data_IF_597569266089
#
_entry.id   IF_597569266089
#
_cell.length_a   1.000
_cell.length_b   1.000
_cell.length_c   1.000
_cell.angle_alpha   90.00
_cell.angle_beta   90.00
_cell.angle_gamma   90.00
#
_symmetry.space_group_name_H-M   'P 1'
#
loop_
_entity.id
_entity.type
_entity.pdbx_description
1 polymer ?
#
# COMPACT_ATOMS: atom_id res chain seq x y z
N UNK A 1 -0.83 11.08 9.98
CA UNK A 1 -2.39 10.92 9.76
C UNK A 1 -2.92 11.72 10.52
N UNK A 2 -3.00 12.08 11.25
CA UNK A 2 -4.01 12.78 12.48
C UNK A 2 -3.39 14.28 12.23
N UNK A 3 -2.33 14.74 12.82
CA UNK A 3 -2.18 15.94 12.40
C UNK A 3 -1.89 16.30 11.23
N UNK A 4 -2.05 15.79 10.02
CA UNK A 4 -1.88 16.78 8.46
C UNK A 4 -3.37 16.41 7.84
N UNK A 5 -4.40 15.41 8.33
CA UNK A 5 -5.56 15.82 8.19
C UNK A 5 -6.04 16.66 8.98
N UNK A 6 -5.78 17.04 10.42
CA UNK A 6 -6.26 17.88 11.43
C UNK A 6 -5.81 19.72 10.54
N UNK A 7 -4.47 20.18 9.94
CA UNK A 7 -4.38 20.93 9.39
C UNK A 7 -4.86 21.23 7.75
N UNK A 8 -5.65 19.97 7.27
CA UNK A 8 -6.17 20.06 5.85
C UNK A 8 -7.02 20.97 5.59
N UNK A 9 -7.86 21.48 6.56
CA UNK A 9 -8.48 22.63 6.12
C UNK A 9 -7.84 23.76 6.03
N UNK A 10 -7.14 24.17 6.34
CA UNK A 10 -6.06 25.42 6.42
C UNK A 10 -5.53 25.50 5.28
N UNK A 11 -4.67 24.11 4.66
CA UNK A 11 -3.98 23.56 3.81
C UNK A 11 -4.53 23.47 2.21
N UNK A 12 -5.81 23.01 2.41
CA UNK A 12 -6.40 23.11 1.37
C UNK A 12 -7.26 24.39 0.69
N UNK A 13 -7.58 25.35 1.66
CA UNK A 13 -7.95 27.05 1.42
C UNK A 13 -6.60 27.54 0.82
N UNK A 14 -5.23 27.22 1.11
CA UNK A 14 -4.27 27.88 -0.03
C UNK A 14 -3.62 27.16 -1.02
N UNK A 15 -3.99 25.60 -1.09
CA UNK A 15 -3.47 25.05 -2.29
C UNK A 15 -4.57 24.25 -3.48
N UNK A 16 -5.85 24.88 -2.97
CA UNK A 16 -6.72 24.70 -3.51
C UNK A 16 -6.90 22.90 -3.29
N UNK A 17 -8.49 21.76 -3.16
CA UNK A 17 -8.64 20.58 -3.08
C UNK A 17 -8.32 19.92 -4.29
N UNK A 18 -8.06 20.34 -5.35
CA UNK A 18 -7.91 19.68 -6.54
C UNK A 18 -6.44 19.25 -6.29
N UNK A 19 -5.59 20.33 -6.08
CA UNK A 19 -3.80 20.28 -5.80
C UNK A 19 -4.04 19.65 -4.49
N UNK A 20 -4.51 19.60 -3.56
CA UNK A 20 -4.47 18.70 -2.36
C UNK A 20 -4.53 17.06 -2.81
N UNK A 21 -5.79 17.19 -3.48
CA UNK A 21 -6.11 15.50 -4.05
C UNK A 21 -4.91 14.55 -4.48
N UNK A 22 -4.16 15.51 -6.07
CA UNK A 22 -3.13 15.01 -6.46
C UNK A 22 -1.44 14.99 -5.78
N UNK A 23 -1.75 15.91 -4.73
CA UNK A 23 -0.19 15.96 -4.19
C UNK A 23 -0.35 14.83 -3.22
N UNK A 24 -1.75 14.47 -2.57
CA UNK A 24 -1.60 13.68 -1.71
C UNK A 24 -1.57 12.35 -2.29
N UNK A 25 -2.37 11.60 -3.92
CA UNK A 25 -1.89 10.29 -4.00
C UNK A 25 -0.60 10.29 -4.46
N UNK A 26 0.05 11.24 -4.64
CA UNK A 26 1.32 11.37 -5.58
C UNK A 26 2.32 10.81 -4.74
N UNK A 27 2.27 11.33 -3.30
CA UNK A 27 3.04 10.93 -2.08
C UNK A 27 2.55 9.57 -1.64
N UNK A 28 1.85 9.24 -1.37
CA UNK A 28 1.32 7.65 -1.50
C UNK A 28 1.94 6.94 -2.29
N UNK A 29 1.82 7.47 -3.89
CA UNK A 29 2.61 6.53 -4.60
C UNK A 29 4.33 6.29 -4.24
N UNK A 30 4.66 7.31 -4.11
CA UNK A 30 6.22 7.47 -4.20
C UNK A 30 6.60 6.91 -2.78
N UNK A 31 5.72 7.10 -1.28
CA UNK A 31 5.98 6.19 0.03
C UNK A 31 6.14 4.82 -0.44
N UNK A 32 5.07 4.61 -1.44
CA UNK A 32 5.12 3.06 -1.37
C UNK A 32 5.67 2.44 -2.68
N UNK A 33 6.28 2.88 -3.42
CA UNK A 33 7.66 2.76 -4.66
C UNK A 33 8.52 2.76 -3.31
N UNK A 34 9.15 3.74 -3.10
CA UNK A 34 10.08 3.78 -2.06
C UNK A 34 10.26 2.10 -1.13
N UNK A 35 9.39 1.90 -0.40
CA UNK A 35 8.87 0.74 0.88
C UNK A 35 9.14 -0.20 -0.28
N UNK A 36 8.88 -0.47 -1.96
CA UNK A 36 8.77 -1.68 -2.38
C UNK A 36 10.65 -1.82 -2.63
N UNK A 37 11.76 -1.23 -1.84
CA UNK A 37 12.93 -1.29 -2.11
C UNK A 37 13.10 -1.86 -0.74
N UNK A 38 12.47 -2.32 0.39
CA UNK A 38 12.97 -2.46 1.37
C UNK A 38 13.16 -4.16 1.75
N UNK A 39 14.48 -4.20 2.19
CA UNK A 39 15.17 -5.23 2.80
C UNK A 39 15.24 -5.82 4.23
N UNK A 40 15.85 -7.24 4.20
CA UNK A 40 15.91 -7.43 6.11
C UNK A 40 16.58 -6.80 6.94
N UNK A 41 17.54 -6.38 6.08
CA UNK A 41 18.35 -4.97 6.63
C UNK A 41 18.16 -3.57 6.93
N UNK A 42 16.78 -3.11 6.21
CA UNK A 42 16.45 -1.86 6.03
C UNK A 42 16.80 -1.42 7.86
N UNK A 43 17.01 -0.07 7.21
CA UNK A 43 17.55 0.55 9.16
C UNK A 43 15.51 1.02 9.25
N UNK A 44 15.95 1.24 10.60
CA UNK A 44 14.65 1.62 11.23
C UNK A 44 14.15 2.95 11.35
N UNK A 45 15.14 3.70 10.46
CA UNK A 45 15.05 5.63 10.45
C UNK A 45 14.80 5.27 9.20
N UNK A 46 14.95 5.03 7.91
CA UNK A 46 14.52 4.85 6.55
C UNK A 46 12.90 4.26 6.66
N UNK A 47 12.66 3.10 7.67
CA UNK A 47 11.50 2.56 7.60
C UNK A 47 10.13 3.94 7.93
N UNK A 48 11.14 4.49 9.40
CA UNK A 48 9.54 5.26 9.95
C UNK A 48 9.95 7.00 9.56
N UNK A 49 10.62 7.14 8.17
CA UNK A 49 10.61 8.17 7.34
C UNK A 49 9.63 8.10 6.34
N UNK A 50 9.86 7.24 5.53
CA UNK A 50 8.15 6.64 4.66
C UNK A 50 7.21 6.17 4.96
N UNK A 51 7.26 5.37 6.52
CA UNK A 51 5.42 5.81 7.11
C UNK A 51 5.24 6.91 7.49
N UNK A 52 5.91 7.74 7.56
CA UNK A 52 5.35 9.37 8.13
C UNK A 52 5.36 9.79 6.99
N UNK A 53 6.25 9.48 5.19
CA UNK A 53 5.60 10.25 4.12
C UNK A 53 4.41 9.48 3.62
N UNK A 54 4.18 8.09 3.59
CA UNK A 54 2.63 7.93 3.66
C UNK A 54 1.83 8.48 4.65
N UNK A 55 2.06 8.64 5.86
CA UNK A 55 1.75 9.53 6.77
C UNK A 55 0.69 10.59 6.62
N UNK A 56 1.64 11.58 5.37
CA UNK A 56 1.50 12.96 5.36
C UNK A 56 0.41 12.73 3.59
N UNK A 57 0.94 11.87 2.99
CA UNK A 57 0.19 11.38 1.17
C UNK A 57 -1.79 11.11 1.62
N UNK A 58 -1.69 10.45 2.50
CA UNK A 58 -2.82 10.08 3.14
C UNK A 58 -3.58 10.97 3.99
N UNK A 59 -2.95 11.63 5.05
CA UNK A 59 -3.68 12.32 5.33
C UNK A 59 -4.01 13.92 4.72
N UNK A 60 -3.77 14.32 3.82
CA UNK A 60 -4.37 14.92 2.67
C UNK A 60 -5.18 14.24 1.39
N UNK A 61 -5.30 13.01 1.10
CA UNK A 61 -5.58 12.46 0.07
C UNK A 61 -7.14 11.85 0.53
N UNK A 62 -6.85 11.03 1.61
CA UNK A 62 -8.36 10.56 2.26
C UNK A 62 -9.46 11.97 2.15
N UNK A 63 -9.23 12.99 3.12
CA UNK A 63 -10.05 14.17 3.02
C UNK A 63 -10.28 15.13 2.02
N UNK A 64 -9.42 14.89 1.04
CA UNK A 64 -9.85 15.58 -0.13
C UNK A 64 -10.33 14.70 -0.77
N UNK A 65 -10.80 13.17 -0.82
CA UNK A 65 -11.53 12.65 -1.94
C UNK A 65 -12.91 12.86 -1.15
N UNK A 66 -12.98 12.78 0.00
CA UNK A 66 -14.17 13.02 0.67
C UNK A 66 -14.82 14.20 0.07
N UNK A 67 -14.17 15.41 0.46
CA UNK A 67 -14.64 16.96 0.01
C UNK A 67 -14.76 16.68 -1.73
N UNK A 68 -14.12 16.46 -2.61
CA UNK A 68 -14.18 16.05 -3.83
C UNK A 68 -15.73 15.39 -4.31
N UNK A 69 -15.77 14.11 -3.47
CA UNK A 69 -16.96 13.66 -4.34
C UNK A 69 -18.58 14.41 -3.50
N UNK A 70 -18.37 15.19 -1.96
CA UNK A 70 -19.17 15.52 -1.84
C UNK A 70 -19.72 17.04 -2.46
N UNK A 71 -18.49 17.78 -2.68
CA UNK A 71 -18.89 19.07 -3.53
C UNK A 71 -19.91 19.14 -4.66
N UNK A 72 -20.27 17.47 -4.84
CA UNK A 72 -21.10 17.79 -6.22
C UNK A 72 -22.16 16.99 -5.77
N UNK A 73 -22.91 16.71 -4.59
CA UNK A 73 -24.01 16.27 -4.59
C UNK A 73 -24.79 17.36 -3.48
N UNK A 74 -25.91 17.15 -4.18
CA UNK A 74 -27.08 18.06 -3.31
C UNK A 74 -27.35 17.45 -1.78
N UNK A 75 -27.65 19.06 -1.02
CA UNK A 75 -27.54 18.82 0.29
C UNK A 75 -28.73 17.90 0.98
N UNK A 76 -29.76 17.36 0.02
CA UNK A 76 -30.62 16.39 0.36
C UNK A 76 -30.08 15.10 0.45
N UNK A 77 -29.23 15.13 -0.96
CA UNK A 77 -28.79 13.22 -1.41
C UNK A 77 -27.40 13.16 -0.32
N UNK A 78 -26.87 14.22 0.15
CA UNK A 78 -25.78 13.89 1.03
C UNK A 78 -25.19 12.71 2.15
N UNK A 79 -26.66 12.07 2.30
CA UNK A 79 -26.46 11.04 3.49
C UNK A 79 -26.17 9.71 2.19
N UNK A 80 -27.33 9.78 1.44
CA UNK A 80 -27.39 8.44 0.29
C UNK A 80 -25.75 8.74 0.16
N UNK A 81 -25.01 9.94 -0.63
CA UNK A 81 -23.70 9.90 -0.93
C UNK A 81 -22.65 9.50 -0.04
N UNK A 82 -22.56 10.18 1.26
CA UNK A 82 -21.54 9.37 1.77
C UNK A 82 -21.95 8.27 2.66
N UNK A 83 -23.00 7.92 2.65
CA UNK A 83 -23.00 5.85 2.56
C UNK A 83 -22.88 5.00 1.58
N UNK A 84 -22.76 5.58 0.51
CA UNK A 84 -22.20 4.72 -0.78
C UNK A 84 -20.52 5.39 -0.92
N UNK A 85 -20.17 6.24 -0.48
CA UNK A 85 -18.55 6.35 -0.22
C UNK A 85 -17.83 5.37 0.73
N UNK A 86 -18.69 5.37 1.99
CA UNK A 86 -18.16 4.64 3.04
C UNK A 86 -18.44 3.06 2.34
N UNK A 87 -19.51 2.78 2.04
CA UNK A 87 -19.07 0.92 1.32
C UNK A 87 -18.50 1.04 0.10
N UNK A 88 -18.16 2.00 -0.83
CA UNK A 88 -17.38 1.79 -1.63
C UNK A 88 -15.91 1.45 -0.89
N UNK A 89 -15.30 2.08 0.21
CA UNK A 89 -14.21 2.46 0.86
C UNK A 89 -14.18 0.79 1.68
N UNK A 90 -15.05 -0.03 2.53
CA UNK A 90 -14.92 -1.06 2.98
C UNK A 90 -14.88 -2.13 1.98
N UNK A 91 -15.86 -1.68 0.31
CA UNK A 91 -15.26 -2.98 -0.57
C UNK A 91 -13.91 -3.05 -0.90
N UNK A 92 -13.30 -1.80 -1.28
CA UNK A 92 -12.32 -1.57 -2.00
C UNK A 92 -11.28 -1.99 -0.60
N UNK A 93 -11.01 -1.39 0.44
CA UNK A 93 -10.22 -1.97 1.40
C UNK A 93 -10.12 -3.60 1.88
N UNK A 94 -11.52 -4.06 1.91
CA UNK A 94 -11.28 -5.98 1.86
C UNK A 94 -10.89 -6.06 0.74
N UNK A 95 -11.09 -6.01 -0.70
CA UNK A 95 -10.86 -6.25 -2.19
C UNK A 95 -8.97 -5.99 -2.32
N UNK A 96 -8.66 -4.51 -1.77
CA UNK A 96 -6.89 -4.01 -1.40
C UNK A 96 -6.33 -5.42 -0.63
N UNK A 97 -6.79 -5.58 0.73
CA UNK A 97 -6.40 -6.23 1.76
C UNK A 97 -5.58 -8.17 1.03
N UNK A 98 -7.53 -8.50 0.52
CA UNK A 98 -7.16 -9.52 -0.23
C UNK A 98 -6.03 -10.04 -1.22
N UNK A 99 -6.13 -8.70 -1.95
CA UNK A 99 -5.33 -8.95 -3.42
C UNK A 99 -3.70 -8.84 -3.33
N UNK A 100 -3.71 -7.65 -2.67
CA UNK A 100 -2.30 -7.48 -1.84
C UNK A 100 -1.54 -8.47 -1.29
N UNK A 101 -2.24 -8.70 -0.22
CA UNK A 101 -2.10 -10.24 0.86
C UNK A 101 -1.49 -11.42 -0.23
N UNK A 102 -2.61 -11.93 -0.96
CA UNK A 102 -2.26 -12.84 -2.11
C UNK A 102 -1.17 -12.37 -2.93
N UNK A 103 -0.74 -11.31 -3.26
CA UNK A 103 0.39 -11.21 -4.25
C UNK A 103 1.56 -11.32 -3.83
N UNK A 104 1.67 -10.89 -2.34
CA UNK A 104 2.69 -11.20 -1.45
C UNK A 104 3.03 -12.49 -0.92
N UNK A 105 2.08 -13.44 -0.59
CA UNK A 105 2.03 -14.63 -0.31
C UNK A 105 2.64 -15.25 -1.30
N UNK A 106 2.43 -15.05 -2.63
CA UNK A 106 2.62 -15.91 -4.07
C UNK A 106 4.13 -15.70 -4.17
N UNK A 107 4.39 -14.48 -3.78
CA UNK A 107 5.84 -14.44 -3.97
C UNK A 107 6.65 -15.13 -3.19
N UNK A 108 6.72 -14.67 -1.99
CA UNK A 108 7.31 -14.77 -0.76
C UNK A 108 7.74 -16.48 -0.77
N UNK A 109 6.14 -17.25 -1.39
CA UNK A 109 6.33 -18.67 -1.62
C UNK A 109 7.26 -19.22 -3.15
N UNK A 110 7.16 -17.57 -4.05
CA UNK A 110 8.31 -18.67 -5.05
C UNK A 110 9.85 -18.44 -4.83
N UNK A 111 10.15 -16.95 -4.11
CA UNK A 111 10.97 -16.72 -3.84
C UNK A 111 11.72 -17.74 -2.90
N UNK A 112 10.64 -18.17 -1.70
CA UNK A 112 11.76 -19.22 -0.62
C UNK A 112 11.97 -20.72 -1.75
N UNK A 113 11.05 -21.15 -2.31
CA UNK A 113 11.46 -22.17 -3.17
C UNK A 113 12.60 -22.13 -4.08
N UNK A 114 12.25 -20.98 -4.85
CA UNK A 114 14.13 -20.59 -6.06
C UNK A 114 15.09 -20.68 -4.76
N UNK A 115 15.36 -20.14 -4.04
CA UNK A 115 16.29 -20.57 -2.81
C UNK A 115 16.73 -21.72 -1.72
N UNK A 116 15.58 -22.09 -1.78
CA UNK A 116 15.58 -23.83 -1.61
C UNK A 116 16.13 -24.61 -2.83
N UNK A 117 15.60 -24.55 -4.06
CA UNK A 117 15.99 -25.19 -5.24
C UNK A 117 17.40 -24.98 -5.35
N UNK A 118 18.11 -23.68 -5.51
CA UNK A 118 19.58 -23.33 -5.77
C UNK A 118 20.15 -23.43 -4.88
N UNK A 119 19.90 -23.91 -3.55
CA UNK A 119 20.88 -24.76 -2.06
C UNK A 119 21.03 -26.32 -2.36
N UNK A 120 19.96 -26.94 -3.37
CA UNK A 120 20.07 -28.06 -3.58
C UNK A 120 19.15 -28.89 -2.57
N UNK A 121 17.97 -27.89 -1.75
CA UNK A 121 17.03 -28.37 -1.12
C UNK A 121 15.33 -28.54 -1.60
N UNK A 122 15.14 -29.68 -2.99
CA UNK A 122 14.57 -29.98 -3.35
C UNK A 122 13.04 -30.09 -2.51
N UNK A 123 13.22 -30.89 -1.42
CA UNK A 123 11.96 -31.39 -0.26
C UNK A 123 11.55 -29.41 -0.14
N UNK A 124 12.33 -28.61 0.92
CA UNK A 124 12.12 -27.62 1.28
C UNK A 124 11.47 -27.06 0.13
N UNK A 125 12.01 -26.81 -1.39
CA UNK A 125 11.20 -25.88 -2.03
C UNK A 125 9.71 -26.89 -2.46
N UNK A 126 9.45 -28.22 -2.43
CA UNK A 126 7.65 -28.41 -2.22
C UNK A 126 7.34 -28.30 -1.16
N UNK A 127 7.44 -27.95 0.01
CA UNK A 127 7.03 -27.29 1.71
C UNK A 127 6.65 -26.10 1.63
N UNK A 128 7.37 -25.52 0.46
CA UNK A 128 7.65 -23.74 0.68
C UNK A 128 6.36 -22.79 1.19
N UNK A 129 5.41 -23.50 0.59
CA UNK A 129 3.22 -22.84 1.19
C UNK A 129 3.74 -22.73 2.62
N UNK A 130 3.81 -24.29 3.11
CA UNK A 130 3.93 -24.66 4.90
C UNK A 130 4.80 -23.84 5.18
N UNK A 131 5.99 -23.48 4.94
CA UNK A 131 6.70 -22.94 5.36
C UNK A 131 6.97 -21.84 5.70
N UNK A 132 6.28 -20.45 4.31
CA UNK A 132 6.00 -19.38 4.52
C UNK A 132 4.66 -19.24 5.48
N UNK A 133 3.73 -19.90 5.53
CA UNK A 133 2.18 -19.94 6.04
C UNK A 133 2.39 -20.28 7.91
N UNK A 134 3.71 -21.10 8.02
CA UNK A 134 4.11 -21.69 9.67
C UNK A 134 4.95 -21.62 9.56
N UNK A 135 5.75 -20.35 10.19
CA UNK A 135 7.61 -20.31 10.10
C UNK A 135 8.22 -21.15 11.11
N UNK A 136 7.23 -21.87 12.02
CA UNK A 136 7.85 -22.42 13.38
C UNK A 136 8.36 -23.63 13.17
N UNK A 137 7.35 -24.45 11.97
CA UNK A 137 8.04 -25.77 12.21
C UNK A 137 9.39 -26.30 12.20
N UNK A 138 9.49 -27.75 12.60
CA UNK A 138 10.56 -28.13 12.96
C UNK A 138 11.71 -28.12 12.76
N UNK A 139 11.70 -27.69 11.38
CA UNK A 139 13.45 -27.05 10.54
C UNK A 139 13.64 -26.09 10.36
N UNK A 140 13.54 -25.17 11.49
CA UNK A 140 14.10 -23.78 11.80
C UNK A 140 15.61 -23.55 11.64
N UNK A 141 15.94 -24.19 10.74
CA UNK A 141 18.01 -23.51 10.34
C UNK A 141 17.65 -22.12 10.57
N UNK A 142 19.05 -21.76 10.68
CA UNK A 142 19.28 -20.12 10.17
C UNK A 142 19.46 -19.55 8.56
N UNK A 143 19.72 -20.78 8.23
CA UNK A 143 19.56 -20.48 6.44
C UNK A 143 18.14 -20.53 6.05
N UNK A 144 17.20 -21.35 6.61
CA UNK A 144 15.90 -21.62 6.20
C UNK A 144 14.97 -20.45 7.00
N UNK A 145 15.51 -19.79 8.03
CA UNK A 145 14.77 -18.11 8.74
C UNK A 145 15.56 -17.11 7.34
N UNK A 146 16.75 -17.06 6.94
CA UNK A 146 17.25 -16.27 6.11
C UNK A 146 16.46 -16.23 4.67
N UNK A 147 15.82 -17.62 4.60
CA UNK A 147 15.31 -17.55 2.96
C UNK A 147 13.60 -16.62 3.14
N UNK A 148 13.45 -17.21 4.77
CA UNK A 148 12.23 -16.47 5.08
C UNK A 148 11.91 -14.98 4.77
N UNK A 149 12.85 -14.98 5.42
CA UNK A 149 12.81 -13.26 5.80
C UNK A 149 13.20 -12.46 4.30
N UNK A 150 14.00 -13.00 3.26
CA UNK A 150 14.04 -12.24 1.91
C UNK A 150 13.11 -12.94 1.23
N UNK A 151 12.30 -13.93 1.19
CA UNK A 151 11.26 -14.74 1.21
C UNK A 151 9.73 -13.50 1.19
N UNK A 152 9.76 -13.44 2.77
CA UNK A 152 8.83 -11.90 3.13
C UNK A 152 9.37 -10.71 2.50
N UNK A 153 10.58 -9.82 2.38
CA UNK A 153 10.60 -8.92 1.90
C UNK A 153 10.35 -8.71 0.44
N UNK A 154 10.31 -9.58 -0.24
CA UNK A 154 10.33 -9.68 -1.68
C UNK A 154 9.07 -10.07 -1.71
N UNK A 155 8.05 -10.64 -1.17
CA UNK A 155 6.70 -10.29 -1.18
C UNK A 155 6.27 -8.94 -0.92
N UNK A 156 6.60 -8.37 0.12
CA UNK A 156 6.28 -7.32 0.81
C UNK A 156 6.69 -5.96 -0.19
N UNK A 157 7.59 -6.29 -0.98
CA UNK A 157 8.24 -4.70 -2.05
C UNK A 157 7.43 -4.74 -3.34
N UNK A 158 6.79 -6.43 -4.13
CA UNK A 158 5.67 -6.56 -4.80
C UNK A 158 4.49 -5.82 -4.74
N UNK A 159 4.03 -6.11 -3.44
CA UNK A 159 2.99 -5.84 -3.02
C UNK A 159 2.90 -4.54 -2.91
N UNK A 160 3.77 -3.86 -2.54
CA UNK A 160 4.32 -2.29 -2.15
C UNK A 160 3.98 -1.84 -3.54
N UNK A 161 5.14 -2.47 -4.40
CA UNK A 161 5.17 -1.62 -5.78
C UNK A 161 3.47 -1.65 -6.58
N UNK A 162 3.23 -2.39 -6.55
CA UNK A 162 1.72 -2.50 -7.37
C UNK A 162 1.11 -1.73 -6.67
N UNK A 163 0.68 -1.22 -5.38
CA UNK A 163 -0.01 -0.79 -4.78
C UNK A 163 0.53 0.73 -4.88
N UNK A 164 1.81 0.93 -4.77
CA UNK A 164 2.04 2.09 -5.73
C UNK A 164 1.92 2.60 -6.88
N UNK A 165 2.35 1.88 -7.69
CA UNK A 165 1.38 2.15 -9.05
C UNK A 165 0.04 2.13 -9.39
N UNK A 166 -0.93 1.51 -8.53
CA UNK A 166 -2.46 1.92 -8.55
C UNK A 166 -2.44 3.65 -8.10
N UNK A 167 -1.87 3.35 -6.88
CA UNK A 167 -1.59 5.00 -6.25
C UNK A 167 -1.63 5.88 -6.85
N UNK A 168 -0.57 6.12 -8.10
CA UNK A 168 0.04 6.72 -9.16
C UNK A 168 -0.96 7.02 -10.27
N UNK A 169 -1.54 5.62 -10.93
CA UNK A 169 -2.49 5.50 -12.05
C UNK A 169 -3.77 6.59 -11.39
N UNK A 170 -4.11 6.67 -10.17
CA UNK A 170 -5.10 7.48 -9.51
C UNK A 170 -4.66 8.91 -9.54
N UNK A 171 -3.96 9.25 -9.12
CA UNK A 171 -3.26 10.83 -9.32
C UNK A 171 -3.12 11.09 -10.80
N UNK A 172 -2.56 9.98 -11.59
CA UNK A 172 -2.97 10.75 -13.09
C UNK A 172 -4.03 10.92 -13.80
N UNK A 173 -5.50 9.99 -13.38
CA UNK A 173 -6.48 9.97 -13.47
C UNK A 173 -6.37 11.46 -13.23
N UNK A 174 -6.74 11.24 -11.86
CA UNK A 174 -7.77 12.45 -11.26
C UNK A 174 -6.70 13.84 -11.89
N UNK A 175 -5.86 13.86 -12.18
CA UNK A 175 -4.64 15.00 -12.72
C UNK A 175 -5.68 15.72 -14.42
N UNK A 176 -6.00 14.32 -14.92
CA UNK A 176 -6.38 14.25 -16.01
C UNK A 176 -8.05 14.71 -16.32
N UNK A 177 -8.53 14.94 -14.89
CA UNK A 177 -10.27 15.44 -15.36
C UNK A 177 -10.06 16.75 -15.06
N UNK A 178 -9.31 17.21 -14.69
CA UNK A 178 -9.08 18.86 -14.01
C UNK A 178 -8.49 19.40 -15.88
N UNK A 179 -8.39 18.83 -16.76
CA UNK A 179 -7.89 19.56 -17.37
C UNK A 179 -8.94 19.16 -18.75
N UNK A 180 -9.71 18.47 -18.07
CA UNK A 180 -11.33 18.72 -19.37
C UNK A 180 -12.08 19.29 -18.63
N UNK A 181 -11.97 19.99 -18.05
CA UNK A 181 -13.39 21.02 -17.44
C UNK A 181 -11.91 22.54 -17.27
#
# INVERSE_FOLDING_TARGET
MGVVSLLFGRLVVRVGLHTALVCGYVLVAVALCAMATFQPATSRGQASALLMLLGIGMGLAVPATGMAVMAQVPAERAGIASATMNALRQAGMSLGIALLGSLMGLRAVRQFAASALAAGQPGLAAHARGLILHPGSSHSTPQVVAWYRSAMASGFGWAMAVAGVLALLAAIGLRRLRLAH
#
